data_IF_516006375922
#
_entry.id   IF_516006375922
#
_cell.length_a   1.000
_cell.length_b   1.000
_cell.length_c   1.000
_cell.angle_alpha   90.00
_cell.angle_beta   90.00
_cell.angle_gamma   90.00
#
_symmetry.space_group_name_H-M   'P 1'
#
loop_
_entity.id
_entity.type
_entity.pdbx_description
1 polymer ?
#
# COMPACT_ATOMS: atom_id res chain seq x y z
N UNK A 1 -14.40 -19.17 -12.72
CA UNK A 1 -13.07 -18.73 -11.97
C UNK A 1 -13.24 -18.70 -10.28
N UNK A 2 -12.29 -18.60 -9.65
CA UNK A 2 -12.68 -19.10 -8.38
C UNK A 2 -12.10 -17.58 -7.46
N UNK A 3 -12.67 -17.61 -6.77
CA UNK A 3 -12.82 -16.43 -5.96
C UNK A 3 -11.58 -16.81 -4.86
N UNK A 4 -10.85 -15.51 -4.51
CA UNK A 4 -9.47 -15.83 -4.76
C UNK A 4 -9.62 -15.24 -3.17
N UNK A 5 -9.24 -15.96 -1.59
CA UNK A 5 -9.78 -15.57 -0.86
C UNK A 5 -8.10 -15.57 -0.12
N UNK A 6 -8.50 -14.14 0.73
CA UNK A 6 -7.58 -13.67 1.49
C UNK A 6 -7.56 -13.67 2.80
N UNK A 7 -6.03 -14.07 3.74
CA UNK A 7 -6.34 -14.10 4.93
C UNK A 7 -5.91 -12.28 5.90
N UNK A 8 -6.44 -12.60 7.29
CA UNK A 8 -5.82 -11.57 7.73
C UNK A 8 -4.95 -10.78 7.87
N UNK A 9 -4.64 -9.44 7.54
CA UNK A 9 -3.06 -8.80 7.21
C UNK A 9 -2.21 -9.38 6.33
N UNK A 10 -3.02 -10.29 5.32
CA UNK A 10 -1.87 -10.30 3.82
C UNK A 10 -1.89 -9.94 3.53
N UNK A 11 -0.27 -9.50 2.74
CA UNK A 11 -0.45 -8.08 2.11
C UNK A 11 -0.47 -8.61 0.43
N UNK A 12 -1.91 -7.64 0.00
CA UNK A 12 -1.91 -8.46 -1.91
C UNK A 12 -0.83 -7.35 -2.67
N UNK A 13 -0.38 -6.45 -2.39
CA UNK A 13 0.56 -5.38 -3.18
C UNK A 13 1.14 -4.55 -2.04
N UNK A 14 2.14 -4.63 -3.34
CA UNK A 14 3.43 -3.42 -2.17
C UNK A 14 4.35 -3.34 -3.65
N UNK A 15 4.59 -1.90 -3.72
CA UNK A 15 5.56 -1.35 -4.88
C UNK A 15 6.39 -0.16 -4.04
N UNK A 16 7.34 0.11 -4.26
CA UNK A 16 8.40 1.04 -3.81
C UNK A 16 7.68 2.29 -4.39
N UNK A 17 7.42 3.49 -3.95
CA UNK A 17 7.21 4.43 -4.50
C UNK A 17 8.34 5.52 -4.32
N UNK A 18 9.01 5.54 -3.50
CA UNK A 18 10.23 6.65 -3.49
C UNK A 18 11.36 5.69 -2.74
N UNK A 19 12.69 6.14 -3.72
CA UNK A 19 13.87 5.50 -3.58
C UNK A 19 14.39 6.37 -2.99
N UNK A 20 15.74 6.08 -1.63
CA UNK A 20 16.73 6.90 -1.13
C UNK A 20 17.64 6.67 -1.04
N UNK A 21 19.08 6.77 -1.10
CA UNK A 21 20.18 6.23 -1.37
C UNK A 21 19.95 4.87 0.02
N UNK A 22 19.49 5.22 1.15
CA UNK A 22 20.05 4.19 2.62
C UNK A 22 18.97 3.95 2.96
N UNK A 23 16.97 4.11 2.16
CA UNK A 23 15.89 3.46 2.26
C UNK A 23 15.03 3.53 1.14
N UNK A 24 13.83 3.02 1.47
CA UNK A 24 12.90 3.02 0.39
C UNK A 24 11.47 3.28 1.09
N UNK A 25 10.62 3.96 0.46
CA UNK A 25 9.35 3.88 1.46
C UNK A 25 8.57 3.37 0.03
N UNK A 26 7.16 2.71 0.57
CA UNK A 26 6.64 1.57 0.22
C UNK A 26 4.80 1.77 -0.20
N UNK A 27 4.39 1.66 -1.09
CA UNK A 27 2.72 1.57 -0.81
C UNK A 27 2.25 0.38 -0.58
N UNK A 28 1.44 0.10 0.06
CA UNK A 28 1.09 -1.70 0.35
C UNK A 28 -0.42 -1.55 0.57
N UNK A 29 -1.45 -2.50 -0.34
CA UNK A 29 -2.30 -2.83 -0.36
C UNK A 29 -2.80 -4.20 0.71
N UNK A 30 -3.12 -4.15 1.91
CA UNK A 30 -3.31 -5.66 2.77
C UNK A 30 -4.63 -5.59 2.86
N UNK A 31 -4.80 -6.37 3.48
CA UNK A 31 -6.43 -6.87 4.08
C UNK A 31 -6.25 -6.62 5.79
N UNK A 32 -7.33 -6.27 6.47
CA UNK A 32 -7.06 -5.52 7.33
C UNK A 32 -6.67 -7.15 8.62
N UNK A 33 -5.95 -6.52 9.92
CA UNK A 33 -5.89 -7.35 10.54
C UNK A 33 -6.92 -7.39 11.87
N UNK A 34 -8.19 -7.30 11.70
CA UNK A 34 -9.10 -7.34 12.38
C UNK A 34 -10.04 -8.68 11.91
N UNK A 35 -11.70 -8.87 11.97
CA UNK A 35 -12.57 -9.68 11.20
C UNK A 35 -13.01 -8.76 10.60
N UNK A 36 -12.96 -7.39 10.04
CA UNK A 36 -14.24 -6.95 9.38
C UNK A 36 -14.15 -7.33 7.81
N UNK A 37 -12.69 -8.07 7.37
CA UNK A 37 -12.48 -8.32 6.02
C UNK A 37 -12.77 -7.12 5.10
N UNK A 38 -11.86 -6.12 5.94
CA UNK A 38 -12.18 -4.62 4.92
C UNK A 38 -10.54 -4.97 4.29
N UNK A 39 -10.16 -4.27 3.32
CA UNK A 39 -8.78 -3.63 2.71
C UNK A 39 -8.35 -2.52 3.00
N UNK A 40 -6.48 -2.65 3.66
CA UNK A 40 -6.19 -1.05 4.10
C UNK A 40 -5.21 -1.14 3.07
N UNK A 41 -4.63 0.44 2.89
CA UNK A 41 -3.95 0.63 1.79
C UNK A 41 -3.04 1.77 2.68
N UNK A 42 -2.28 2.07 2.24
CA UNK A 42 -0.72 3.30 3.53
C UNK A 42 0.00 2.98 2.97
N UNK A 43 0.80 3.60 3.21
CA UNK A 43 2.08 4.35 2.60
C UNK A 43 3.22 3.77 4.16
N UNK A 44 4.39 3.67 4.09
CA UNK A 44 5.42 2.98 4.45
C UNK A 44 5.87 4.41 5.52
N UNK A 45 5.91 5.46 4.64
CA UNK A 45 6.55 6.99 5.62
C UNK A 45 5.49 7.83 6.17
N UNK A 46 3.70 7.33 6.49
CA UNK A 46 3.00 8.03 7.06
C UNK A 46 1.62 6.48 7.41
N UNK A 47 2.05 5.63 8.12
CA UNK A 47 1.04 4.74 8.46
C UNK A 47 -0.21 5.14 9.31
N UNK A 48 -0.15 6.17 9.70
CA UNK A 48 -1.40 6.89 10.48
C UNK A 48 -2.15 7.08 9.37
N UNK A 49 -1.53 7.76 8.35
CA UNK A 49 -2.71 7.77 6.84
C UNK A 49 -3.39 6.41 6.57
N UNK A 50 -4.06 5.54 6.71
CA UNK A 50 -4.30 4.37 6.21
C UNK A 50 -6.03 5.27 5.90
N UNK A 51 -6.33 4.01 4.57
CA UNK A 51 -7.32 4.34 4.05
C UNK A 51 -8.09 2.99 4.16
N UNK A 52 -9.17 2.90 4.57
CA UNK A 52 -10.01 1.54 4.77
C UNK A 52 -10.90 1.62 3.95
N UNK A 53 -10.96 0.31 2.69
CA UNK A 53 -12.10 -0.38 1.93
C UNK A 53 -12.96 -1.18 2.64
N UNK A 54 -13.60 -1.27 1.86
CA UNK A 54 -14.91 -2.50 2.23
C UNK A 54 -14.90 -3.72 0.99
N UNK A 55 -14.83 -2.94 -0.36
CA UNK A 55 -14.29 -3.36 -1.68
C UNK A 55 -12.98 -3.27 -2.40
N UNK A 56 -12.75 -4.37 -2.90
CA UNK A 56 -10.96 -4.56 -3.39
C UNK A 56 -10.82 -3.74 -4.13
N UNK A 57 -12.46 -3.80 -5.25
CA UNK A 57 -12.09 -2.78 -6.41
C UNK A 57 -11.48 -1.32 -5.93
N UNK A 58 -12.18 -0.50 -5.09
CA UNK A 58 -12.15 0.93 -4.48
C UNK A 58 -10.38 0.69 -3.99
N UNK A 59 -10.40 0.06 -3.00
CA UNK A 59 -9.10 -0.15 -2.34
C UNK A 59 -7.62 -0.12 -3.61
N UNK A 60 -7.89 -1.24 -4.55
CA UNK A 60 -6.99 -0.80 -5.65
C UNK A 60 -7.11 0.50 -6.68
N UNK A 61 -8.31 1.09 -6.75
CA UNK A 61 -7.80 2.13 -7.49
C UNK A 61 -7.26 3.14 -6.62
N UNK A 62 -7.56 3.29 -5.16
CA UNK A 62 -6.93 3.92 -4.42
C UNK A 62 -5.13 3.89 -4.42
N UNK A 63 -5.02 2.44 -4.33
CA UNK A 63 -3.77 2.11 -4.36
C UNK A 63 -2.96 2.62 -5.29
N UNK A 64 -3.62 2.66 -6.56
CA UNK A 64 -3.03 2.77 -7.92
C UNK A 64 -2.81 4.35 -8.21
N UNK A 65 -3.79 5.01 -6.68
CA UNK A 65 -3.38 6.61 -7.44
C UNK A 65 -2.13 7.12 -6.85
N UNK A 66 -1.93 6.46 -5.88
CA UNK A 66 -0.47 6.72 -4.90
C UNK A 66 0.52 6.39 -6.30
N UNK A 67 1.49 8.17 -6.62
CA UNK A 67 2.16 7.83 -7.67
C UNK A 67 3.62 7.32 -7.40
N UNK A 68 4.24 6.52 -7.99
CA UNK A 68 5.22 5.86 -7.68
C UNK A 68 6.50 7.10 -8.54
N UNK A 69 7.19 7.68 -7.43
CA UNK A 69 8.36 9.00 -7.63
C UNK A 69 9.71 8.51 -8.34
N UNK A 70 10.34 6.90 -7.65
CA UNK A 70 11.41 6.39 -8.21
C UNK A 70 12.41 6.93 -7.59
N UNK A 71 13.52 6.75 -7.72
CA UNK A 71 14.51 7.77 -7.22
C UNK A 71 14.68 8.41 -7.06
N UNK A 72 15.07 9.06 -5.55
CA UNK A 72 14.99 10.53 -5.13
C UNK A 72 16.77 10.64 -4.87
N UNK A 73 17.08 12.19 -5.62
CA UNK A 73 18.45 12.08 -5.58
C UNK A 73 18.83 12.68 -4.36
N UNK A 74 19.21 12.59 -3.41
CA UNK A 74 19.83 14.02 -2.42
C UNK A 74 20.23 15.25 -2.93
N UNK A 75 19.49 16.15 -3.06
CA UNK A 75 20.16 16.92 -3.41
C UNK A 75 21.37 17.78 -2.51
N UNK A 76 22.43 17.47 -2.60
CA UNK A 76 23.02 18.13 -1.77
C UNK A 76 23.31 19.27 -1.94
N UNK A 77 23.71 19.79 -2.19
CA UNK A 77 23.85 21.06 -2.32
C UNK A 77 23.92 21.75 -1.88
#
# INVERSE_FOLDING_TARGET
MENKQYQRGEIIAEAIIKEYWNYSEVKRLCVADDDSGEFVVYTSDDSTDEKWFKDINDAWKYYNSIEIEGFIEADED
#
